data_IF_581781256754
#
_entry.id   IF_581781256754
#
_cell.length_a   1.000
_cell.length_b   1.000
_cell.length_c   1.000
_cell.angle_alpha   90.00
_cell.angle_beta   90.00
_cell.angle_gamma   90.00
#
_symmetry.space_group_name_H-M   'P 1'
#
loop_
_entity.id
_entity.type
_entity.pdbx_description
1 polymer ?
#
# COMPACT_ATOMS: atom_id res chain seq x y z
N UNK A 1 -2.54 1.19 11.39
CA UNK A 1 -1.67 1.66 10.64
C UNK A 1 -1.05 1.47 9.40
N UNK A 2 -0.64 0.51 8.92
CA UNK A 2 0.09 -0.33 7.67
C UNK A 2 -1.27 0.30 7.11
N UNK A 3 -2.39 -0.18 7.32
CA UNK A 3 -3.66 -0.02 6.22
C UNK A 3 -4.06 0.85 5.84
N UNK A 4 -4.14 2.08 6.73
CA UNK A 4 -4.42 3.55 6.52
C UNK A 4 -3.44 3.79 5.52
N UNK A 5 -2.13 3.77 5.83
CA UNK A 5 -1.54 4.31 4.41
C UNK A 5 -1.21 3.59 3.33
N UNK A 6 -1.50 2.34 3.14
CA UNK A 6 -1.83 1.41 2.11
C UNK A 6 -3.47 1.75 1.02
N UNK A 7 -4.24 2.19 2.18
CA UNK A 7 -5.69 2.69 1.38
C UNK A 7 -5.51 4.19 0.92
N UNK A 8 -4.71 4.82 1.66
CA UNK A 8 -4.82 6.42 1.40
C UNK A 8 -3.90 6.45 0.00
N UNK A 9 -2.37 5.74 0.19
CA UNK A 9 -1.93 5.91 -1.12
C UNK A 9 -2.25 5.25 -2.46
N UNK A 10 -3.27 3.59 -1.93
CA UNK A 10 -3.83 3.30 -3.06
C UNK A 10 -4.96 4.27 -3.90
N UNK A 11 -5.67 5.12 -3.10
CA UNK A 11 -6.85 5.81 -3.54
C UNK A 11 -6.19 7.16 -3.98
N UNK A 12 -5.29 7.82 -3.71
CA UNK A 12 -4.47 8.54 -4.44
C UNK A 12 -4.30 8.38 -6.01
N UNK A 13 -3.61 6.90 -5.45
CA UNK A 13 -3.29 6.45 -7.02
C UNK A 13 -4.60 6.36 -8.22
N UNK A 14 -5.81 5.79 -7.91
CA UNK A 14 -6.87 5.90 -8.46
C UNK A 14 -7.26 7.01 -9.14
N UNK A 15 -7.26 8.20 -8.58
CA UNK A 15 -7.32 9.69 -9.54
C UNK A 15 -6.53 9.75 -10.56
N UNK A 16 -5.12 8.84 -10.75
CA UNK A 16 -4.42 8.56 -11.93
C UNK A 16 -5.12 7.80 -12.69
N UNK A 17 -5.23 6.95 -12.41
CA UNK A 17 -6.44 5.78 -13.06
C UNK A 17 -7.52 6.94 -14.38
N UNK A 18 -8.23 7.37 -13.67
CA UNK A 18 -8.93 8.41 -14.18
C UNK A 18 -8.51 8.97 -15.76
N UNK A 19 -7.44 10.05 -14.79
CA UNK A 19 -6.76 10.85 -15.57
C UNK A 19 -6.00 10.57 -16.80
N UNK A 20 -5.01 9.12 -16.57
CA UNK A 20 -4.60 8.47 -17.59
C UNK A 20 -5.40 7.73 -18.98
N UNK A 21 -6.63 7.28 -18.11
CA UNK A 21 -7.69 6.54 -18.95
C UNK A 21 -8.28 7.85 -19.99
N UNK A 22 -8.53 9.15 -19.54
CA UNK A 22 -8.85 10.18 -20.49
C UNK A 22 -7.63 10.02 -21.35
N UNK A 23 -6.73 10.53 -20.83
CA UNK A 23 -5.48 11.18 -21.64
C UNK A 23 -4.96 9.95 -22.77
N UNK A 24 -5.01 8.73 -22.20
CA UNK A 24 -5.68 7.54 -23.70
C UNK A 24 -6.20 7.92 -24.48
N UNK A 25 -7.81 7.78 -23.85
CA UNK A 25 -8.80 7.93 -24.95
C UNK A 25 -8.94 9.23 -26.24
N UNK A 26 -7.92 10.47 -25.48
CA UNK A 26 -7.87 11.29 -26.12
C UNK A 26 -6.60 11.66 -26.98
N UNK A 27 -5.76 10.08 -27.09
CA UNK A 27 -4.28 10.14 -27.75
C UNK A 27 -3.02 11.16 -27.00
N UNK A 28 -3.36 10.92 -25.86
CA UNK A 28 -2.13 11.92 -25.31
C UNK A 28 -1.26 11.23 -24.76
N UNK A 29 -0.43 9.87 -25.29
CA UNK A 29 0.36 9.50 -24.44
C UNK A 29 1.56 10.07 -23.66
N UNK A 30 2.32 11.11 -24.65
CA UNK A 30 2.67 12.25 -23.84
C UNK A 30 2.59 12.69 -22.43
N UNK A 31 1.20 12.96 -22.08
CA UNK A 31 1.11 13.33 -21.05
C UNK A 31 1.06 12.18 -19.62
N UNK A 32 0.75 11.05 -19.75
CA UNK A 32 0.88 9.97 -19.01
C UNK A 32 2.25 9.85 -17.80
N UNK A 33 3.67 9.79 -18.11
CA UNK A 33 4.58 10.22 -17.95
C UNK A 33 4.58 11.02 -16.53
N UNK A 34 3.89 12.72 -17.63
CA UNK A 34 4.01 13.52 -16.53
C UNK A 34 2.64 13.79 -15.04
N UNK A 35 1.73 12.97 -15.84
CA UNK A 35 0.37 12.78 -14.67
C UNK A 35 1.40 11.68 -13.62
N UNK A 36 2.05 10.40 -13.84
CA UNK A 36 2.84 9.39 -12.64
C UNK A 36 3.82 10.67 -11.96
N UNK A 37 4.82 11.32 -12.56
CA UNK A 37 5.27 12.18 -11.93
C UNK A 37 4.69 13.27 -10.88
N UNK A 38 3.50 13.92 -11.13
CA UNK A 38 2.57 14.52 -10.37
C UNK A 38 2.01 13.62 -9.32
N UNK A 39 1.79 12.50 -9.39
CA UNK A 39 1.50 12.00 -8.55
C UNK A 39 1.94 11.07 -7.80
N UNK A 40 3.76 10.94 -8.27
CA UNK A 40 4.52 10.60 -7.53
C UNK A 40 4.72 11.71 -6.07
N UNK A 41 4.86 12.91 -6.68
CA UNK A 41 4.84 14.46 -5.70
C UNK A 41 4.05 14.69 -4.45
N UNK A 42 2.56 14.03 -5.00
CA UNK A 42 1.61 13.87 -4.46
C UNK A 42 1.33 13.39 -2.96
N UNK A 43 1.83 11.73 -3.93
CA UNK A 43 1.77 10.30 -2.87
C UNK A 43 3.07 10.59 -1.87
N UNK A 44 3.75 11.12 -2.09
CA UNK A 44 5.54 11.29 -1.50
C UNK A 44 5.34 12.39 -0.36
N UNK A 45 4.48 13.46 -0.68
CA UNK A 45 3.88 14.47 0.47
C UNK A 45 3.29 13.82 1.23
N UNK A 46 2.12 13.21 0.92
CA UNK A 46 1.24 12.76 1.77
C UNK A 46 1.69 11.88 2.55
N UNK A 47 2.91 10.48 2.04
CA UNK A 47 3.29 9.88 2.75
C UNK A 47 4.31 10.13 3.52
N UNK A 48 5.20 11.46 3.61
CA UNK A 48 5.66 12.26 4.84
C UNK A 48 4.57 12.46 6.04
N UNK A 49 3.47 13.28 5.27
CA UNK A 49 2.74 13.51 6.32
C UNK A 49 1.75 12.64 7.16
N UNK A 50 1.88 11.53 6.53
CA UNK A 50 1.90 10.05 7.31
C UNK A 50 2.34 9.88 8.75
N UNK A 51 4.16 10.05 8.43
CA UNK A 51 4.93 9.75 9.33
C UNK A 51 4.82 9.94 10.78
N UNK A 52 4.33 11.01 11.03
CA UNK A 52 3.67 11.23 12.70
C UNK A 52 2.66 9.84 12.62
N UNK A 53 1.73 9.71 12.19
CA UNK A 53 1.00 8.02 12.48
C UNK A 53 2.08 7.10 12.74
N UNK A 54 3.06 6.78 12.25
CA UNK A 54 3.64 5.42 12.18
C UNK A 54 5.07 6.16 13.49
N UNK A 55 5.27 6.75 13.66
CA UNK A 55 6.25 7.19 14.82
C UNK A 55 5.31 7.13 16.24
N UNK A 56 4.08 7.86 15.90
CA UNK A 56 3.54 7.13 17.77
C UNK A 56 2.39 6.60 17.16
N UNK A 57 2.57 5.27 16.97
CA UNK A 57 1.79 4.16 16.88
C UNK A 57 2.06 3.75 18.67
N UNK A 58 2.33 3.74 18.94
CA UNK A 58 2.78 3.30 19.87
C UNK A 58 1.62 4.09 21.26
N UNK A 59 2.04 5.09 21.32
CA UNK A 59 1.32 6.15 21.91
C UNK A 59 -0.46 6.19 21.71
N UNK A 60 -0.91 6.43 20.48
CA UNK A 60 -1.58 6.04 19.91
C UNK A 60 -2.53 4.73 20.10
N UNK A 61 -1.92 3.63 19.91
CA UNK A 61 -2.41 2.70 20.21
C UNK A 61 -2.70 2.60 22.12
N UNK A 62 -2.48 2.61 22.89
CA UNK A 62 -2.47 3.02 24.23
C UNK A 62 -3.47 3.77 24.34
N UNK A 63 -3.54 4.99 24.03
CA UNK A 63 -4.84 5.92 23.70
C UNK A 63 -6.29 5.21 23.39
N UNK A 64 -6.04 4.42 22.14
CA UNK A 64 -7.45 3.16 21.65
C UNK A 64 -7.99 1.97 22.73
N UNK A 65 -6.83 2.26 23.77
CA UNK A 65 -7.27 1.16 25.29
C UNK A 65 -6.42 -0.47 24.64
N UNK A 66 -5.09 -0.31 23.84
CA UNK A 66 -4.85 -1.11 23.58
C UNK A 66 -3.56 -1.65 24.70
N UNK A 67 -3.45 -3.10 24.95
CA UNK A 67 -2.33 -3.59 25.58
C UNK A 67 -1.07 -3.07 25.20
N UNK A 68 -0.32 -2.36 26.68
CA UNK A 68 0.86 -1.94 26.58
C UNK A 68 2.04 -2.54 25.59
N UNK A 69 1.43 -4.23 25.88
CA UNK A 69 2.98 -4.74 25.26
C UNK A 69 2.40 -4.97 24.20
N UNK A 70 1.12 -5.29 23.43
CA UNK A 70 1.38 -5.10 21.88
C UNK A 70 1.14 -3.39 21.44
N UNK A 71 1.13 -2.43 22.08
CA UNK A 71 0.78 -1.11 21.40
C UNK A 71 2.63 -1.26 21.66
N UNK A 72 3.62 -1.70 22.15
CA UNK A 72 4.91 -1.13 21.52
C UNK A 72 5.79 -2.50 20.88
N UNK A 73 4.86 -3.21 20.57
CA UNK A 73 5.47 -4.17 19.46
C UNK A 73 5.01 -3.88 17.94
N UNK A 74 3.76 -3.48 18.23
CA UNK A 74 3.08 -2.26 17.13
C UNK A 74 3.75 -0.83 16.31
N UNK A 75 4.64 -0.25 18.05
CA UNK A 75 5.37 1.02 17.48
C UNK A 75 6.50 0.69 16.95
N UNK A 76 6.88 -0.65 17.29
CA UNK A 76 8.46 -0.37 16.44
C UNK A 76 8.24 -1.08 15.46
N UNK A 77 6.86 -2.07 14.87
CA UNK A 77 7.09 -2.44 13.69
C UNK A 77 6.65 -1.54 12.77
N UNK A 78 5.76 -0.82 13.27
CA UNK A 78 4.85 0.67 12.60
C UNK A 78 6.53 1.10 11.95
N UNK A 79 7.34 1.87 12.91
CA UNK A 79 9.06 2.44 12.28
C UNK A 79 9.52 1.68 11.35
N UNK A 80 9.68 0.34 11.88
CA UNK A 80 10.55 0.04 10.82
C UNK A 80 9.92 -0.55 8.98
N UNK A 81 8.69 -0.26 9.15
CA UNK A 81 7.87 -0.32 8.09
C UNK A 81 7.91 1.05 7.22
N UNK A 82 8.61 2.01 7.72
CA UNK A 82 8.46 3.74 6.90
C UNK A 82 8.86 3.39 6.24
N UNK A 83 9.98 2.55 5.21
CA UNK A 83 10.55 2.52 4.10
C UNK A 83 9.32 1.94 3.04
N UNK A 84 8.75 0.83 3.58
CA UNK A 84 7.23 0.77 3.19
C UNK A 84 6.36 0.99 2.51
N UNK A 85 5.57 2.80 3.59
CA UNK A 85 4.98 3.57 3.41
C UNK A 85 5.72 4.66 1.67
N UNK A 86 6.64 4.72 2.15
CA UNK A 86 7.50 5.55 0.59
C UNK A 86 7.44 4.78 -0.25
N UNK A 87 7.69 3.51 -0.21
CA UNK A 87 7.72 2.51 -1.53
C UNK A 87 6.03 2.39 -2.04
N UNK A 88 5.28 2.38 -1.42
CA UNK A 88 3.88 2.23 -2.09
C UNK A 88 3.44 3.86 -2.54
N UNK A 89 3.99 5.57 -2.05
CA UNK A 89 3.68 6.30 -2.67
C UNK A 89 4.59 6.23 -3.95
N UNK A 90 5.23 5.80 -4.54
CA UNK A 90 6.19 5.30 -5.31
C UNK A 90 5.46 4.21 -6.90
N UNK A 91 5.12 3.34 -5.74
CA UNK A 91 4.54 2.38 -6.77
C UNK A 91 3.13 2.23 -7.01
N UNK A 92 1.98 3.08 -6.51
CA UNK A 92 0.95 3.22 -7.05
C UNK A 92 0.55 3.80 -8.45
N UNK A 93 1.18 5.13 -8.40
CA UNK A 93 1.48 5.71 -9.67
C UNK A 93 1.72 5.00 -11.02
N UNK A 94 3.08 4.18 -10.28
CA UNK A 94 3.66 3.17 -11.86
C UNK A 94 2.54 2.34 -12.08
N UNK A 95 1.77 1.24 -11.45
CA UNK A 95 0.72 0.96 -11.26
C UNK A 95 -0.07 0.99 -12.25
N UNK A 96 -0.84 2.72 -12.37
CA UNK A 96 -1.58 3.37 -12.78
C UNK A 96 -1.37 3.63 -14.43
N UNK A 97 0.19 3.99 -14.15
CA UNK A 97 0.69 4.56 -15.70
C UNK A 97 1.13 2.91 -16.44
N UNK A 98 0.74 1.87 -16.26
CA UNK A 98 1.16 0.86 -16.64
C UNK A 98 -0.06 0.22 -16.99
N UNK A 99 -1.15 0.13 -15.68
CA UNK A 99 -2.72 -0.36 -16.50
C UNK A 99 -3.43 0.40 -17.36
N UNK A 100 -3.09 2.05 -17.65
CA UNK A 100 -4.10 3.05 -18.50
C UNK A 100 -3.01 2.07 -19.94
N UNK A 101 -2.00 1.82 -19.89
CA UNK A 101 -1.62 1.79 -21.02
C UNK A 101 -1.52 0.02 -21.38
N UNK A 102 -2.51 -0.82 -20.54
CA UNK A 102 -2.72 -2.17 -21.09
C UNK A 102 -1.31 -3.18 -21.10
N UNK A 103 -0.77 -2.42 -20.25
CA UNK A 103 1.04 -3.36 -19.97
C UNK A 103 0.79 -3.88 -18.56
N UNK A 104 -0.43 -4.03 -18.09
CA UNK A 104 -0.49 -5.11 -16.59
C UNK A 104 0.43 -6.32 -16.48
N UNK A 105 0.77 -7.34 -17.49
CA UNK A 105 1.67 -8.39 -17.50
C UNK A 105 2.70 -8.24 -17.31
N UNK A 106 3.53 -6.79 -17.27
CA UNK A 106 4.52 -6.45 -17.44
C UNK A 106 4.79 -6.41 -15.37
N UNK A 107 3.96 -5.81 -14.78
CA UNK A 107 3.70 -5.91 -13.62
C UNK A 107 3.47 -7.29 -12.64
N UNK A 108 2.25 -7.83 -13.61
CA UNK A 108 2.56 -9.33 -13.34
C UNK A 108 3.42 -10.00 -13.09
N UNK A 109 4.30 -10.31 -13.95
CA UNK A 109 5.65 -11.21 -13.97
C UNK A 109 6.51 -10.40 -12.86
N UNK A 110 6.95 -8.96 -12.96
CA UNK A 110 7.88 -8.44 -12.08
C UNK A 110 7.51 -8.80 -10.41
N UNK A 111 5.95 -8.68 -10.13
CA UNK A 111 5.51 -8.73 -8.90
C UNK A 111 5.48 -10.42 -8.01
N UNK A 112 5.29 -11.09 -9.66
CA UNK A 112 4.82 -12.36 -9.57
C UNK A 112 6.38 -12.96 -9.04
N UNK A 113 7.56 -12.63 -9.92
CA UNK A 113 8.69 -13.38 -9.45
C UNK A 113 9.34 -12.41 -7.51
N UNK A 114 8.77 -11.22 -7.46
CA UNK A 114 9.11 -10.71 -6.42
C UNK A 114 8.37 -11.30 -5.33
N UNK A 115 7.21 -11.90 -5.28
CA UNK A 115 6.14 -12.70 -4.32
C UNK A 115 6.92 -13.87 -3.79
N UNK A 116 7.67 -14.85 -5.36
CA UNK A 116 8.37 -15.55 -4.71
C UNK A 116 9.99 -15.74 -4.16
N UNK A 117 10.51 -14.43 -4.19
CA UNK A 117 11.76 -14.25 -3.84
C UNK A 117 11.80 -13.79 -2.34
N UNK A 118 10.25 -13.25 -2.07
CA UNK A 118 9.80 -12.61 -0.96
C UNK A 118 9.81 -13.77 -0.16
N UNK A 119 8.95 -14.89 0.08
CA UNK A 119 8.60 -15.97 0.32
C UNK A 119 10.01 -16.87 0.56
N UNK A 120 10.42 -17.22 -0.11
CA UNK A 120 12.62 -17.24 0.07
C UNK A 120 12.89 -16.92 1.35
N UNK A 121 13.18 -14.84 1.11
CA UNK A 121 13.87 -14.39 2.13
C UNK A 121 12.93 -14.71 3.12
N UNK A 122 11.66 -14.77 3.71
CA UNK A 122 11.19 -14.80 4.26
C UNK A 122 11.43 -16.32 5.42
N UNK A 123 11.58 -16.89 4.71
CA UNK A 123 11.94 -18.09 5.24
C UNK A 123 13.12 -18.62 5.14
N UNK A 124 13.93 -17.90 4.89
CA UNK A 124 15.59 -18.03 5.38
C UNK A 124 15.98 -17.00 6.33
N UNK A 125 15.43 -15.26 5.99
CA UNK A 125 15.52 -14.72 7.33
C UNK A 125 14.71 -14.94 8.19
N UNK A 126 13.70 -15.00 9.05
CA UNK A 126 12.42 -15.65 9.85
C UNK A 126 12.60 -16.79 10.33
N UNK A 127 12.36 -17.88 9.62
CA UNK A 127 12.25 -19.32 9.80
C UNK A 127 13.71 -19.98 9.92
N UNK A 128 14.22 -19.48 9.20
CA UNK A 128 16.01 -20.49 9.90
C UNK A 128 17.37 -19.68 10.20
N UNK A 129 17.09 -18.31 10.22
CA UNK A 129 18.17 -17.47 11.03
C UNK A 129 17.46 -16.11 12.54
N UNK A 130 16.21 -17.22 12.32
CA UNK A 130 15.33 -16.38 13.88
C UNK A 130 15.86 -14.74 13.89
N UNK A 131 15.54 -13.87 12.81
CA UNK A 131 15.33 -12.37 12.96
C UNK A 131 13.73 -11.66 13.53
N UNK A 132 12.84 -12.98 13.43
CA UNK A 132 12.01 -12.58 14.05
C UNK A 132 11.10 -11.34 13.47
N UNK A 133 10.26 -10.37 13.85
CA UNK A 133 9.42 -9.16 13.32
C UNK A 133 10.41 -8.70 12.83
N UNK A 134 11.55 -7.82 13.18
CA UNK A 134 12.53 -7.08 12.32
C UNK A 134 12.72 -7.66 11.45
N UNK A 135 12.95 -8.86 10.98
CA UNK A 135 13.39 -9.70 10.10
C UNK A 135 12.41 -9.37 8.65
N UNK A 136 11.64 -9.85 9.34
CA UNK A 136 10.29 -9.87 8.09
C UNK A 136 10.10 -8.36 7.78
N UNK A 137 10.06 -7.51 8.74
CA UNK A 137 10.08 -5.95 8.11
C UNK A 137 11.00 -5.64 7.06
N UNK A 138 12.66 -5.62 7.54
CA UNK A 138 13.02 -5.80 6.25
C UNK A 138 13.54 -6.32 5.10
N UNK A 139 12.57 -7.49 4.90
CA UNK A 139 12.30 -8.50 4.01
C UNK A 139 11.00 -7.75 3.52
N UNK A 140 10.16 -7.20 3.95
CA UNK A 140 8.93 -6.54 3.34
C UNK A 140 9.66 -4.67 2.71
N UNK A 141 10.25 -4.38 3.49
CA UNK A 141 11.06 -3.33 2.70
C UNK A 141 11.80 -3.68 2.08
N UNK A 142 12.58 -4.47 1.45
CA UNK A 142 13.48 -4.90 0.45
C UNK A 142 12.92 -5.12 -0.79
N UNK A 143 12.16 -5.98 -0.67
CA UNK A 143 10.58 -6.51 -1.26
C UNK A 143 10.28 -5.01 -2.69
N UNK A 144 9.54 -4.72 -1.60
CA UNK A 144 8.15 -3.57 -2.11
C UNK A 144 9.45 -2.27 -2.95
N UNK A 145 10.98 -1.86 -2.44
CA UNK A 145 11.79 -1.77 -3.35
C UNK A 145 12.46 -1.76 -4.69
N UNK A 146 12.58 -3.08 -4.31
CA UNK A 146 12.36 -4.03 -5.63
C UNK A 146 11.86 -4.08 -6.71
N UNK A 147 10.58 -4.33 -6.38
CA UNK A 147 9.18 -4.07 -7.44
C UNK A 147 9.57 -2.90 -8.17
N UNK A 148 10.07 -1.72 -7.24
CA UNK A 148 9.76 -0.25 -7.41
C UNK A 148 10.82 -0.43 -8.30
N UNK A 149 11.98 -0.87 -8.19
CA UNK A 149 13.43 -0.46 -8.90
C UNK A 149 13.13 -1.30 -10.17
N UNK A 150 12.74 -2.99 -10.12
CA UNK A 150 12.39 -3.10 -11.59
C UNK A 150 11.11 -2.35 -12.69
N UNK A 151 10.36 -1.66 -11.65
CA UNK A 151 8.97 -1.24 -12.72
C UNK A 151 10.09 -0.06 -13.04
N UNK A 152 10.16 1.00 -12.14
CA UNK A 152 11.07 2.03 -12.83
C UNK A 152 12.43 2.12 -13.79
N UNK A 153 13.00 0.95 -13.75
CA UNK A 153 13.87 0.28 -15.20
C UNK A 153 12.99 -0.10 -16.28
N UNK A 154 12.17 -0.86 -16.24
CA UNK A 154 11.47 -1.31 -17.70
C UNK A 154 10.38 0.23 -18.29
N UNK A 155 10.43 1.16 -17.16
CA UNK A 155 9.71 2.93 -17.68
C UNK A 155 10.85 3.15 -18.50
N UNK A 156 12.07 3.28 -17.45
CA UNK A 156 13.22 4.33 -18.46
C UNK A 156 14.05 3.51 -19.61
N UNK A 157 13.90 1.89 -19.75
CA UNK A 157 14.32 1.25 -20.53
C UNK A 157 14.06 1.69 -21.84
N UNK A 158 13.08 2.12 -22.11
CA UNK A 158 12.61 2.44 -23.52
C UNK A 158 11.56 2.01 -24.12
N UNK A 159 10.83 0.89 -23.04
CA UNK A 159 9.62 0.13 -23.47
C UNK A 159 7.92 0.92 -23.46
N UNK A 160 8.40 2.54 -22.83
CA UNK A 160 7.52 3.36 -23.35
C UNK A 160 7.69 5.00 -23.84
N UNK A 161 8.44 4.91 -25.23
CA UNK A 161 8.83 5.79 -25.97
C UNK A 161 7.69 7.19 -26.20
N UNK A 162 6.18 7.21 -26.42
CA UNK A 162 5.50 8.42 -26.76
C UNK A 162 4.96 8.45 -25.23
N UNK A 163 5.12 8.05 -24.29
CA UNK A 163 4.30 8.29 -22.45
C UNK A 163 5.34 8.42 -21.53
N UNK A 164 6.81 8.28 -21.89
CA UNK A 164 7.82 8.65 -21.14
C UNK A 164 8.89 9.01 -22.00
N UNK A 165 9.23 10.18 -21.46
CA UNK A 165 9.83 11.53 -21.93
C UNK A 165 11.13 12.04 -21.00
N UNK A 166 11.21 11.46 -19.82
CA UNK A 166 11.78 11.53 -18.88
C UNK A 166 11.45 12.37 -17.74
N UNK A 167 11.67 12.93 -17.03
CA UNK A 167 11.49 14.28 -15.76
C UNK A 167 11.25 15.51 -16.49
N UNK A 168 9.74 15.94 -16.00
CA UNK A 168 9.61 17.33 -16.72
C UNK A 168 9.20 17.98 -15.42
N UNK A 169 9.31 19.68 -15.55
CA UNK A 169 9.19 20.87 -14.59
C UNK A 169 7.71 20.90 -14.81
N UNK A 170 6.47 20.07 -15.72
CA UNK A 170 5.05 20.33 -15.73
C UNK A 170 4.74 19.39 -14.86
N UNK A 171 5.18 18.37 -14.24
CA UNK A 171 4.87 17.86 -12.97
C UNK A 171 4.39 18.66 -11.98
N UNK A 172 5.21 19.70 -11.73
CA UNK A 172 4.75 20.86 -10.36
C UNK A 172 3.75 21.54 -11.00
N UNK A 173 3.23 21.54 -12.11
CA UNK A 173 1.94 22.39 -12.88
C UNK A 173 1.02 22.42 -12.16
N UNK A 174 -0.02 22.96 -11.39
CA UNK A 174 -1.31 22.72 -11.44
C UNK A 174 -2.02 21.73 -10.57
N UNK A 175 -1.07 21.65 -9.49
CA UNK A 175 -1.35 20.69 -8.51
C UNK A 175 -2.46 20.59 -7.68
N UNK A 176 -3.08 21.86 -7.66
CA UNK A 176 -4.14 21.91 -6.64
C UNK A 176 -5.35 21.42 -7.37
N UNK A 177 -5.80 20.99 -8.47
CA UNK A 177 -6.76 20.07 -9.16
C UNK A 177 -6.67 18.63 -8.92
N UNK A 178 -5.81 18.12 -9.22
CA UNK A 178 -5.07 16.68 -9.00
C UNK A 178 -5.34 16.37 -7.96
N UNK A 179 -4.17 17.54 -6.64
CA UNK A 179 -4.62 17.46 -5.13
C UNK A 179 -5.84 16.99 -4.70
N UNK A 180 -7.26 18.23 -4.95
CA UNK A 180 -8.42 17.85 -4.55
C UNK A 180 -9.06 16.22 -5.16
N UNK A 181 -8.46 15.77 -6.28
CA UNK A 181 -9.18 14.29 -6.88
C UNK A 181 -8.59 13.71 -5.93
N UNK A 182 -7.28 13.01 -5.81
CA UNK A 182 -6.53 12.20 -5.06
C UNK A 182 -6.82 12.46 -3.84
N UNK A 183 -7.54 13.18 -2.94
CA UNK A 183 -8.08 13.60 -1.79
C UNK A 183 -9.13 12.73 -1.86
N UNK A 184 -10.05 13.03 -2.68
CA UNK A 184 -11.58 12.75 -2.65
C UNK A 184 -11.52 11.25 -2.80
N UNK A 185 -10.46 10.51 -3.62
CA UNK A 185 -10.56 8.92 -3.62
C UNK A 185 -9.93 8.40 -2.67
N UNK A 186 -8.65 9.21 -2.04
CA UNK A 186 -7.93 8.85 -0.98
C UNK A 186 -9.49 8.31 0.18
N UNK A 187 -10.03 9.52 0.76
CA UNK A 187 -11.23 9.24 1.13
C UNK A 187 -12.20 8.10 0.76
N UNK A 188 -12.53 8.39 -0.28
CA UNK A 188 -13.32 6.86 -0.42
C UNK A 188 -12.64 5.79 -0.37
N UNK A 189 -11.37 5.26 -0.94
CA UNK A 189 -10.89 4.01 -0.77
C UNK A 189 -10.42 3.19 1.34
N UNK A 190 -9.98 4.68 1.38
CA UNK A 190 -9.91 4.30 2.94
C UNK A 190 -11.11 4.22 3.54
N UNK A 191 -12.06 4.72 3.38
CA UNK A 191 -13.43 4.32 4.24
C UNK A 191 -14.08 2.89 3.88
N UNK A 192 -13.88 2.17 2.52
CA UNK A 192 -14.20 1.45 2.10
C UNK A 192 -13.57 0.30 2.96
N UNK A 193 -12.05 0.58 2.86
CA UNK A 193 -11.38 -0.56 3.63
C UNK A 193 -11.45 -0.58 5.03
N UNK A 194 -12.19 0.41 5.51
CA UNK A 194 -12.26 0.35 6.94
C UNK A 194 -13.53 -0.32 7.14
N UNK A 195 -14.42 -0.46 6.69
CA UNK A 195 -15.87 -0.96 6.37
C UNK A 195 -15.39 -2.65 6.28
N UNK A 196 -14.42 -2.82 5.50
CA UNK A 196 -14.07 -3.89 5.31
C UNK A 196 -13.79 -5.06 6.17
N UNK A 197 -12.81 -4.10 6.84
CA UNK A 197 -11.91 -4.66 8.62
C UNK A 197 -13.35 -4.69 9.66
N UNK A 198 -14.06 -3.82 9.55
CA UNK A 198 -15.08 -3.73 10.77
C UNK A 198 -15.91 -4.84 10.45
N UNK A 199 -16.79 -5.33 9.21
CA UNK A 199 -17.40 -6.24 8.92
C UNK A 199 -16.67 -7.39 9.12
N UNK A 200 -15.58 -7.77 8.79
CA UNK A 200 -14.91 -8.73 9.22
C UNK A 200 -14.24 -9.45 10.53
N UNK A 201 -14.31 -7.68 11.23
CA UNK A 201 -14.10 -7.76 12.63
C UNK A 201 -15.06 -8.07 13.22
N UNK A 202 -15.96 -7.80 13.25
CA UNK A 202 -17.56 -8.28 14.01
C UNK A 202 -18.15 -9.72 13.41
N UNK A 203 -18.24 -10.35 12.14
CA UNK A 203 -18.40 -11.41 11.88
C UNK A 203 -17.54 -12.26 13.09
N UNK A 204 -15.97 -12.21 13.07
CA UNK A 204 -15.46 -12.87 13.56
C UNK A 204 -15.95 -12.94 15.45
N UNK A 205 -16.42 -11.26 15.89
CA UNK A 205 -17.08 -11.51 17.27
C UNK A 205 -18.34 -12.22 17.04
N UNK A 206 -18.46 -12.17 16.04
CA UNK A 206 -20.32 -13.05 16.23
C UNK A 206 -19.94 -14.15 16.43
N UNK A 207 -18.81 -14.84 15.66
CA UNK A 207 -18.58 -16.87 15.33
C UNK A 207 -18.25 -16.72 16.94
N UNK A 208 -17.09 -16.14 17.13
CA UNK A 208 -16.53 -16.26 18.81
C UNK A 208 -17.57 -16.15 19.70
N UNK A 209 -18.21 -15.56 19.55
CA UNK A 209 -19.76 -15.70 20.40
C UNK A 209 -20.84 -16.76 20.36
N UNK A 210 -20.75 -17.12 19.30
CA UNK A 210 -21.62 -18.49 18.97
C UNK A 210 -20.60 -19.84 19.05
N UNK A 211 -19.37 -19.54 19.04
CA UNK A 211 -18.75 -20.74 19.74
C UNK A 211 -18.40 -21.35 21.06
N UNK A 212 -18.71 -19.63 21.76
CA UNK A 212 -18.52 -19.77 23.18
C UNK A 212 -20.37 -20.13 23.87
N UNK A 213 -21.28 -19.51 23.05
CA UNK A 213 -22.21 -20.19 23.46
C UNK A 213 -22.32 -21.95 23.23
N UNK A 214 -22.16 -22.57 22.27
CA UNK A 214 -21.55 -23.87 22.14
C UNK A 214 -20.73 -24.65 22.46
N UNK A 215 -20.26 -24.12 23.91
CA UNK A 215 -18.93 -24.77 24.17
C UNK A 215 -19.29 -26.18 25.43
N UNK A 216 -19.14 -27.20 24.52
CA UNK A 216 -20.06 -28.51 24.99
C UNK A 216 -20.08 -28.99 26.28
N UNK A 217 -19.83 -27.83 27.36
CA UNK A 217 -20.49 -28.51 28.95
C UNK A 217 -22.30 -28.36 28.74
N UNK A 218 -22.64 -28.02 28.30
CA UNK A 218 -23.82 -28.10 28.46
C UNK A 218 -24.74 -29.32 27.79
N UNK A 219 -24.16 -30.56 26.89
CA UNK A 219 -24.32 -31.62 26.38
C UNK A 219 -23.84 -32.48 27.87
N UNK A 220 -23.56 -32.50 28.80
CA UNK A 220 -22.99 -33.28 29.48
C UNK A 220 -23.71 -33.44 31.02
N UNK A 221 -24.86 -31.94 30.82
CA UNK A 221 -26.13 -32.09 31.70
C UNK A 221 -27.05 -32.94 31.81
N UNK A 222 -27.47 -33.16 30.41
CA UNK A 222 -28.63 -33.97 29.75
C UNK A 222 -28.26 -35.49 29.56
N UNK A 223 -27.77 -36.28 30.10
CA UNK A 223 -27.65 -37.64 30.29
C UNK A 223 -26.72 -38.34 31.77
#
# INVERSE_FOLDING_TARGET
IEGLGFGLLLGMGSALETLCGQAVGAGQLHTLGVYMQRSWIICLATAVALLPVYMFTDPILRLLRQSPEISAVAGRYARWCVPQLLAYAVNFPMQKFYQAQSRVWVMTLISGAAVGLHALLNWVVVARLGRGLLGAAMVGNASWWLINAAQFLYVVGGSFPEAWTGFSRKAFASLGGFVRLSLASAVMLWFVFSCFFLAVFLHRRSALVFSSEWDGSDFCAAA
#
